data_IF_674935700233
#
_entry.id   IF_674935700233
#
_cell.length_a   1.000
_cell.length_b   1.000
_cell.length_c   1.000
_cell.angle_alpha   90.00
_cell.angle_beta   90.00
_cell.angle_gamma   90.00
#
_symmetry.space_group_name_H-M   'P 1'
#
loop_
_entity.id
_entity.type
_entity.pdbx_description
1 polymer ?
#
# COMPACT_ATOMS: atom_id res chain seq x y z
N UNK A 1 15.20 -49.73 -11.40
CA UNK A 1 16.02 -48.62 -10.86
C UNK A 1 15.26 -46.91 -10.68
N UNK A 2 14.59 -46.30 -10.41
CA UNK A 2 14.46 -44.99 -10.45
C UNK A 2 14.96 -44.42 -9.36
N UNK A 3 16.24 -43.51 -10.12
CA UNK A 3 16.85 -41.99 -9.01
C UNK A 3 15.44 -40.93 -9.27
N UNK A 4 14.57 -40.89 -8.34
CA UNK A 4 14.30 -39.79 -8.34
C UNK A 4 14.83 -38.51 -7.51
N UNK A 5 15.74 -38.26 -8.11
CA UNK A 5 16.36 -36.64 -7.78
C UNK A 5 15.33 -35.95 -6.82
N UNK A 6 15.37 -36.29 -5.84
CA UNK A 6 14.46 -34.87 -5.24
C UNK A 6 15.27 -34.06 -5.03
N UNK A 7 15.17 -32.77 -5.99
CA UNK A 7 15.03 -31.43 -5.67
C UNK A 7 14.18 -30.70 -4.88
N UNK A 8 14.75 -30.89 -3.72
CA UNK A 8 14.24 -30.24 -2.17
C UNK A 8 14.67 -29.07 -2.17
N UNK A 9 14.02 -28.25 -3.43
CA UNK A 9 13.96 -26.92 -2.91
C UNK A 9 13.94 -26.26 -1.82
N UNK A 10 15.17 -25.86 -1.34
CA UNK A 10 15.04 -24.91 -0.37
C UNK A 10 14.41 -24.07 0.23
N UNK A 11 13.54 -23.80 0.95
CA UNK A 11 12.53 -22.41 1.11
C UNK A 11 13.33 -21.40 1.62
N UNK A 12 13.75 -20.69 0.24
CA UNK A 12 14.71 -19.25 0.27
C UNK A 12 13.96 -18.79 1.54
N UNK A 13 14.73 -18.52 2.70
CA UNK A 13 14.40 -17.40 3.25
C UNK A 13 14.46 -16.28 2.85
N UNK A 14 13.12 -15.79 2.78
CA UNK A 14 12.72 -14.42 2.09
C UNK A 14 13.00 -13.41 3.57
N UNK A 15 14.60 -12.84 3.36
CA UNK A 15 14.68 -11.62 4.11
C UNK A 15 13.74 -10.85 3.82
N UNK A 16 13.84 -9.91 5.00
CA UNK A 16 12.73 -8.49 4.93
C UNK A 16 13.23 -7.66 4.03
N UNK A 17 14.20 -7.45 3.17
CA UNK A 17 15.11 -6.66 2.32
C UNK A 17 14.59 -7.07 1.02
N UNK A 18 14.26 -8.57 0.58
CA UNK A 18 13.53 -9.51 -0.50
C UNK A 18 12.08 -9.19 -0.46
N UNK A 19 11.26 -9.07 0.90
CA UNK A 19 10.31 -8.47 0.76
C UNK A 19 9.66 -7.09 0.00
N UNK A 20 10.89 -6.21 0.71
CA UNK A 20 10.66 -4.80 0.56
C UNK A 20 11.11 -4.74 -1.16
N UNK A 21 12.28 -5.48 -1.73
CA UNK A 21 12.43 -5.33 -3.03
C UNK A 21 11.74 -5.31 -3.64
N UNK A 22 10.25 -6.64 -3.99
CA UNK A 22 9.27 -7.49 -4.24
C UNK A 22 8.22 -6.47 -4.06
N UNK A 23 8.17 -5.42 -3.37
CA UNK A 23 7.24 -4.54 -3.26
C UNK A 23 7.79 -3.41 -3.54
N UNK A 24 8.62 -2.44 -3.61
CA UNK A 24 9.22 -1.64 -4.30
C UNK A 24 9.01 -1.70 -5.56
N UNK A 25 9.30 -3.25 -6.05
CA UNK A 25 8.94 -3.19 -7.57
C UNK A 25 7.54 -2.97 -8.04
N UNK A 26 6.57 -2.97 -7.30
CA UNK A 26 4.87 -2.90 -7.42
C UNK A 26 5.13 -1.02 -7.53
N UNK A 27 5.00 -0.86 -9.12
CA UNK A 27 4.99 0.46 -9.73
C UNK A 27 4.03 1.56 -9.17
N UNK A 28 2.49 1.35 -8.25
CA UNK A 28 1.94 1.74 -7.41
C UNK A 28 2.09 2.16 -5.84
N UNK A 29 2.63 1.20 -5.01
CA UNK A 29 2.95 1.10 -3.84
C UNK A 29 5.27 2.68 -4.17
N UNK A 30 5.35 2.16 -5.37
CA UNK A 30 6.73 3.46 -4.99
C UNK A 30 6.40 4.48 -5.37
N UNK A 31 5.31 4.91 -6.29
CA UNK A 31 4.80 5.82 -6.47
C UNK A 31 3.75 6.82 -4.83
N UNK A 32 3.32 5.87 -4.39
CA UNK A 32 2.66 6.40 -3.16
C UNK A 32 3.59 6.76 -1.96
N UNK A 33 4.75 5.85 -2.08
CA UNK A 33 5.84 6.28 -0.97
C UNK A 33 6.64 7.04 -1.12
N UNK A 34 7.03 7.55 -2.65
CA UNK A 34 8.10 8.69 -3.31
C UNK A 34 6.53 10.01 -2.86
N UNK A 35 5.63 10.14 -3.26
CA UNK A 35 4.49 11.11 -3.09
C UNK A 35 4.14 11.39 -2.13
N UNK A 36 4.34 10.63 -0.66
CA UNK A 36 4.38 10.77 0.95
C UNK A 36 5.59 11.72 1.09
N UNK A 37 7.33 11.19 0.51
CA UNK A 37 8.18 11.68 0.92
C UNK A 37 8.26 13.16 0.69
N UNK A 38 7.83 13.62 -0.99
CA UNK A 38 7.43 14.74 -1.80
C UNK A 38 6.57 15.68 -1.26
N UNK A 39 5.87 15.03 0.18
CA UNK A 39 4.62 16.07 0.66
C UNK A 39 5.19 16.80 2.03
N UNK A 40 6.68 16.11 2.83
CA UNK A 40 6.83 16.53 3.84
C UNK A 40 7.24 18.17 3.72
N UNK A 41 7.97 18.32 2.62
CA UNK A 41 8.63 20.09 2.96
C UNK A 41 6.96 20.63 2.61
N UNK A 42 6.00 20.15 1.76
CA UNK A 42 4.81 21.10 2.11
C UNK A 42 4.48 21.38 3.40
N UNK A 43 4.22 20.09 4.22
CA UNK A 43 4.06 20.19 5.95
C UNK A 43 5.01 21.81 6.89
N UNK A 44 6.58 21.09 6.02
CA UNK A 44 7.42 22.25 6.95
C UNK A 44 7.22 23.16 6.50
N UNK A 45 6.83 23.77 5.35
CA UNK A 45 6.97 25.20 4.60
C UNK A 45 5.67 25.98 5.25
N UNK A 46 4.31 25.12 5.51
CA UNK A 46 3.32 25.40 6.03
C UNK A 46 3.19 25.48 7.74
N UNK A 47 4.48 25.19 8.17
CA UNK A 47 5.01 25.62 9.50
C UNK A 47 3.82 24.56 10.55
N UNK A 48 3.39 23.35 9.96
CA UNK A 48 2.84 22.53 10.67
C UNK A 48 3.01 22.30 12.35
N UNK A 49 2.30 21.90 12.93
CA UNK A 49 2.28 21.65 14.33
C UNK A 49 2.75 20.23 14.45
N UNK A 50 3.36 19.88 15.49
CA UNK A 50 3.92 18.58 15.82
C UNK A 50 2.23 17.29 15.30
N UNK A 51 1.40 17.73 15.90
CA UNK A 51 0.11 16.82 15.53
C UNK A 51 0.11 16.64 14.62
N UNK A 52 0.14 17.48 13.10
CA UNK A 52 0.22 17.80 12.25
C UNK A 52 0.85 16.36 11.63
N UNK A 53 2.07 16.22 11.63
CA UNK A 53 2.84 15.23 11.38
C UNK A 53 2.39 13.99 11.95
N UNK A 54 2.49 14.08 13.13
CA UNK A 54 1.76 12.69 13.28
C UNK A 54 0.73 12.30 12.78
N UNK A 55 -0.66 13.08 12.45
CA UNK A 55 -1.67 12.58 11.99
C UNK A 55 -1.07 12.53 10.62
N UNK A 56 -0.40 12.97 9.68
CA UNK A 56 0.49 13.02 8.44
C UNK A 56 0.79 11.67 8.33
N UNK A 57 1.41 11.02 9.40
CA UNK A 57 2.65 9.81 9.11
C UNK A 57 1.30 8.41 9.59
N UNK A 58 0.51 8.82 9.73
CA UNK A 58 -1.00 7.86 10.65
C UNK A 58 -1.47 7.45 9.36
N UNK A 59 -1.79 8.66 8.44
CA UNK A 59 -2.76 8.68 7.08
C UNK A 59 -1.56 8.11 6.10
N UNK A 60 -0.64 8.23 6.10
CA UNK A 60 0.24 7.89 5.12
C UNK A 60 0.57 6.54 5.33
N UNK A 61 0.73 5.92 6.16
CA UNK A 61 0.82 4.36 6.85
C UNK A 61 -0.42 3.56 6.54
N UNK A 62 -1.45 4.21 6.72
CA UNK A 62 -2.75 3.81 6.62
C UNK A 62 -3.21 3.84 4.92
N UNK A 63 -2.71 4.57 3.97
CA UNK A 63 -2.66 4.82 2.71
C UNK A 63 -2.02 3.28 2.49
N UNK A 64 -0.42 3.24 2.34
CA UNK A 64 0.52 2.47 2.33
C UNK A 64 -0.60 0.75 2.79
N UNK A 65 -0.64 0.80 3.57
CA UNK A 65 -1.72 -0.13 4.41
C UNK A 65 -3.19 -0.85 3.22
N UNK A 66 -3.89 0.45 2.77
CA UNK A 66 -4.73 -0.08 2.20
C UNK A 66 -4.18 -0.30 0.60
N UNK A 67 -3.43 0.15 0.01
CA UNK A 67 -3.02 -0.20 -1.34
C UNK A 67 -2.37 -1.24 -1.40
N UNK A 68 -1.49 -2.03 -0.35
CA UNK A 68 -0.83 -3.12 0.03
C UNK A 68 -1.85 -4.16 -0.17
N UNK A 69 -3.34 -4.32 0.60
CA UNK A 69 -4.41 -4.81 0.28
C UNK A 69 -4.96 -4.74 -0.84
N UNK A 70 -4.95 -3.76 -1.69
CA UNK A 70 -5.79 -3.85 -3.09
C UNK A 70 -4.86 -4.23 -3.95
N UNK A 71 -3.37 -4.37 -4.00
CA UNK A 71 -2.86 -5.38 -4.85
C UNK A 71 -2.98 -6.82 -4.48
N UNK A 72 -2.37 -6.80 -2.81
CA UNK A 72 -2.61 -8.46 -2.51
C UNK A 72 -4.16 -9.09 -2.57
N UNK A 73 -5.31 -8.12 -2.71
CA UNK A 73 -6.86 -8.34 -3.16
C UNK A 73 -6.51 -8.67 -4.63
N UNK A 74 -6.70 -7.84 -5.49
CA UNK A 74 -6.34 -8.16 -6.96
C UNK A 74 -5.59 -9.56 -7.23
N UNK A 75 -3.88 -9.83 -7.09
CA UNK A 75 -3.82 -11.03 -7.13
C UNK A 75 -4.38 -12.40 -6.30
N UNK A 76 -5.06 -12.10 -5.58
CA UNK A 76 -5.69 -13.68 -5.07
C UNK A 76 -7.29 -13.06 -5.49
N UNK A 77 -7.47 -12.46 -6.53
CA UNK A 77 -8.96 -12.28 -7.21
C UNK A 77 -8.69 -13.21 -8.25
N UNK A 78 -7.71 -13.10 -9.08
CA UNK A 78 -6.66 -14.28 -10.34
C UNK A 78 -7.02 -15.46 -10.04
N UNK A 79 -6.69 -15.70 -8.64
CA UNK A 79 -7.06 -17.20 -8.58
C UNK A 79 -8.51 -17.76 -8.23
N UNK A 80 -9.51 -17.06 -8.04
CA UNK A 80 -10.58 -17.53 -7.76
C UNK A 80 -11.73 -18.11 -9.30
N UNK A 81 -12.41 -18.91 -9.03
CA UNK A 81 -13.34 -19.59 -10.28
C UNK A 81 -14.45 -18.40 -10.42
N UNK A 82 -14.93 -18.67 -11.50
CA UNK A 82 -15.69 -17.34 -11.35
C UNK A 82 -17.35 -17.42 -10.78
N UNK A 83 -17.83 -18.30 -10.17
CA UNK A 83 -18.94 -18.33 -9.32
C UNK A 83 -18.89 -17.75 -7.75
N UNK A 84 -17.24 -17.20 -7.85
CA UNK A 84 -16.91 -16.39 -6.08
C UNK A 84 -17.12 -14.79 -7.00
N UNK A 85 -16.90 -14.39 -7.74
CA UNK A 85 -16.43 -13.14 -8.65
C UNK A 85 -17.31 -11.95 -8.05
N UNK A 86 -18.49 -12.20 -7.95
CA UNK A 86 -19.43 -11.39 -7.60
C UNK A 86 -18.97 -10.56 -6.08
N UNK A 87 -18.70 -11.18 -4.99
CA UNK A 87 -19.01 -11.25 -3.73
C UNK A 87 -17.30 -10.58 -3.66
N UNK A 88 -16.35 -11.25 -4.15
CA UNK A 88 -15.08 -10.56 -4.47
C UNK A 88 -14.16 -9.36 -5.14
N UNK A 89 -15.45 -8.90 -6.40
CA UNK A 89 -15.53 -7.68 -6.80
C UNK A 89 -16.73 -6.78 -5.91
N UNK A 90 -17.07 -6.81 -5.18
CA UNK A 90 -17.58 -6.12 -4.03
C UNK A 90 -16.24 -5.35 -2.82
N UNK A 91 -15.84 -6.53 -2.42
CA UNK A 91 -14.79 -6.37 -1.57
C UNK A 91 -13.34 -5.73 -1.97
N UNK A 92 -12.91 -5.82 -3.49
CA UNK A 92 -12.03 -4.67 -4.09
C UNK A 92 -12.61 -3.70 -4.57
N UNK A 93 -13.93 -3.27 -4.36
CA UNK A 93 -14.64 -1.55 -4.66
C UNK A 93 -14.45 -1.29 -3.55
N UNK A 94 -14.75 -1.84 -2.08
CA UNK A 94 -14.32 -1.15 -0.62
C UNK A 94 -13.09 -0.79 -0.55
N UNK A 95 -12.45 -1.79 -0.95
CA UNK A 95 -10.54 -1.29 -1.06
C UNK A 95 -10.45 -0.35 -1.82
N UNK A 96 -10.58 -0.10 -2.68
CA UNK A 96 -10.50 1.22 -3.85
C UNK A 96 -11.11 2.41 -3.50
N UNK A 97 -12.62 2.72 -2.77
CA UNK A 97 -12.62 3.40 -1.67
C UNK A 97 -12.28 3.96 -0.86
N UNK A 98 -11.66 3.17 0.10
CA UNK A 98 -10.76 3.58 1.20
C UNK A 98 -9.60 4.31 1.00
N UNK A 99 -8.93 3.86 0.13
CA UNK A 99 -7.96 4.64 -0.82
C UNK A 99 -8.08 6.37 -1.11
N UNK A 100 -9.28 6.16 -1.75
CA UNK A 100 -9.70 7.72 -2.18
C UNK A 100 -10.11 8.29 -0.77
N UNK A 101 -10.69 7.84 0.26
CA UNK A 101 -10.83 8.38 0.89
C UNK A 101 -9.56 9.18 1.84
N UNK A 102 -8.69 7.99 2.05
CA UNK A 102 -7.31 8.38 2.37
C UNK A 102 -6.85 9.70 2.02
N UNK A 103 -6.48 9.54 0.67
CA UNK A 103 -6.01 10.28 -0.42
C UNK A 103 -6.75 11.95 -0.04
N UNK A 104 -8.23 11.63 0.44
CA UNK A 104 -9.15 12.96 0.38
C UNK A 104 -8.45 13.53 2.09
N UNK A 105 -8.23 12.97 2.65
CA UNK A 105 -7.95 12.96 3.93
C UNK A 105 -6.28 14.03 4.12
N UNK A 106 -5.58 13.49 3.65
CA UNK A 106 -3.92 13.81 3.14
C UNK A 106 -4.48 15.09 2.61
N UNK A 107 -4.98 15.42 1.38
CA UNK A 107 -5.12 16.84 0.66
C UNK A 107 -5.90 17.75 1.95
N UNK A 108 -7.26 17.23 2.71
CA UNK A 108 -7.64 18.13 3.65
C UNK A 108 -6.65 18.62 4.74
N UNK A 109 -5.67 17.51 5.60
CA UNK A 109 -4.70 17.98 6.16
C UNK A 109 -3.71 18.93 5.85
N UNK A 110 -3.15 18.81 4.35
CA UNK A 110 -2.59 19.61 3.98
C UNK A 110 -2.85 21.12 3.57
N UNK A 111 -4.35 21.10 3.09
CA UNK A 111 -5.04 22.37 3.10
C UNK A 111 -4.96 23.13 4.36
N UNK A 112 -5.54 22.55 5.41
CA UNK A 112 -5.87 22.65 6.83
C UNK A 112 -4.44 23.34 6.92
N UNK A 113 -3.19 22.51 7.33
CA UNK A 113 -1.96 23.55 7.35
C UNK A 113 -1.45 24.79 6.37
N UNK A 114 -1.79 24.70 5.21
CA UNK A 114 -1.60 25.83 4.25
C UNK A 114 -2.54 26.81 4.83
N UNK A 115 -3.88 26.87 5.28
CA UNK A 115 -4.35 27.86 5.69
C UNK A 115 -4.64 28.20 7.07
N UNK A 116 -3.92 27.70 7.90
CA UNK A 116 -3.55 27.90 9.14
C UNK A 116 -1.92 27.77 9.86
#
# INVERSE_FOLDING_TARGET
MTEIETAQARPARAGIGAVLERIWRVEALRYEVLAAFLLLPVLVAGHARAIDYVLYVLLVAALFAAEMFRTLSEDLLRLIPPEGLAQAAIIARGTSLGTVILRACVVVLLGWVLLF
#
